data_IF_713964262837
#
_entry.id   IF_713964262837
#
_cell.length_a   1.000
_cell.length_b   1.000
_cell.length_c   1.000
_cell.angle_alpha   90.00
_cell.angle_beta   90.00
_cell.angle_gamma   90.00
#
_symmetry.space_group_name_H-M   'P 1'
#
loop_
_entity.id
_entity.type
_entity.pdbx_description
1 polymer ?
#
# COMPACT_ATOMS: atom_id res chain seq x y z
N UNK A 1 -1.21 5.75 21.19
CA UNK A 1 -1.05 3.90 21.67
C UNK A 1 -0.52 3.48 21.82
N UNK A 2 -0.06 2.73 23.23
CA UNK A 2 0.94 1.45 22.70
C UNK A 2 0.36 0.22 22.27
N UNK A 3 1.07 0.03 20.96
CA UNK A 3 1.05 -1.40 20.47
C UNK A 3 2.04 -2.95 21.12
N UNK A 4 0.99 -4.01 21.59
CA UNK A 4 1.67 -4.86 21.77
C UNK A 4 1.80 -5.79 20.93
N UNK A 5 2.61 -6.48 21.12
CA UNK A 5 2.42 -8.40 20.81
C UNK A 5 3.32 -9.16 21.37
N UNK A 6 3.04 -10.63 21.63
CA UNK A 6 3.87 -11.71 22.14
C UNK A 6 3.76 -12.70 21.33
N UNK A 7 5.43 -13.20 21.03
CA UNK A 7 5.69 -14.24 20.40
C UNK A 7 6.71 -15.05 21.71
N UNK A 8 6.19 -16.26 21.15
CA UNK A 8 6.37 -17.27 22.55
C UNK A 8 6.20 -17.11 24.45
N UNK A 9 7.72 -16.04 24.46
CA UNK A 9 7.80 -15.85 25.75
C UNK A 9 7.78 -14.32 25.75
N UNK A 10 8.95 -14.16 24.37
CA UNK A 10 9.06 -12.61 24.63
C UNK A 10 7.76 -11.37 24.59
N UNK A 11 7.18 -10.48 24.91
CA UNK A 11 6.76 -9.44 24.89
C UNK A 11 7.21 -8.31 23.80
N UNK A 12 6.49 -8.12 23.05
CA UNK A 12 7.03 -6.31 22.34
C UNK A 12 6.00 -5.26 22.83
N UNK A 13 6.57 -4.32 22.76
CA UNK A 13 6.13 -3.37 22.72
C UNK A 13 6.61 -1.88 21.87
N UNK A 14 5.33 -1.19 20.98
CA UNK A 14 5.78 -0.05 20.30
C UNK A 14 5.08 0.83 20.65
N UNK A 15 5.51 1.98 20.46
CA UNK A 15 4.88 3.02 21.06
C UNK A 15 4.16 4.14 20.44
N UNK A 16 4.42 3.86 19.36
CA UNK A 16 3.44 4.49 17.81
C UNK A 16 2.71 3.40 16.87
N UNK A 17 2.11 3.97 15.95
CA UNK A 17 1.60 3.27 14.63
C UNK A 17 3.08 2.81 13.44
N UNK A 18 3.77 4.33 13.44
CA UNK A 18 4.96 4.44 12.74
C UNK A 18 6.23 3.81 13.06
N UNK A 19 6.19 3.65 14.69
CA UNK A 19 7.37 2.74 14.96
C UNK A 19 6.47 1.07 14.42
N UNK A 20 5.12 0.63 14.80
CA UNK A 20 4.87 -0.55 14.03
C UNK A 20 5.44 -0.63 12.85
N UNK A 21 4.76 0.32 11.96
CA UNK A 21 4.41 -0.19 10.18
C UNK A 21 6.33 0.23 10.11
N UNK A 22 7.27 0.54 10.52
CA UNK A 22 8.80 0.66 10.30
C UNK A 22 9.12 -0.66 10.69
N UNK A 23 8.67 -1.28 11.55
CA UNK A 23 9.88 -2.46 11.97
C UNK A 23 8.76 -3.54 11.63
N UNK A 24 7.32 -3.70 11.13
CA UNK A 24 6.95 -4.41 9.98
C UNK A 24 7.10 -4.76 8.73
N UNK A 25 8.35 -3.82 8.24
CA UNK A 25 8.54 -3.49 7.51
C UNK A 25 9.82 -4.80 6.47
N UNK A 26 9.91 -5.34 5.51
CA UNK A 26 11.01 -6.42 5.10
C UNK A 26 12.46 -5.52 5.14
N UNK A 27 13.38 -6.44 5.71
CA UNK A 27 14.82 -6.26 6.22
C UNK A 27 15.16 -5.69 4.75
N UNK A 28 15.82 -4.15 4.87
CA UNK A 28 16.86 -3.68 3.97
C UNK A 28 17.75 -2.90 4.63
N UNK A 29 18.96 -3.18 3.70
CA UNK A 29 20.14 -2.56 4.44
C UNK A 29 20.21 -1.34 4.82
N UNK A 30 19.80 -0.10 3.95
CA UNK A 30 19.97 1.37 4.56
C UNK A 30 18.77 1.12 5.78
N UNK A 31 18.10 0.61 6.25
CA UNK A 31 16.98 0.94 7.27
C UNK A 31 17.54 0.03 8.67
N UNK A 32 18.40 -0.79 8.55
CA UNK A 32 19.23 -1.30 9.11
C UNK A 32 20.77 -0.67 9.83
N UNK A 33 21.39 -0.03 9.05
CA UNK A 33 22.14 1.33 9.33
C UNK A 33 21.56 2.27 10.14
N UNK A 34 20.59 2.65 9.48
CA UNK A 34 20.04 3.93 10.08
C UNK A 34 19.05 3.80 11.54
N UNK A 35 19.15 2.12 11.70
CA UNK A 35 17.97 2.30 13.29
C UNK A 35 16.87 2.00 13.42
N UNK A 36 16.18 2.71 11.41
CA UNK A 36 14.78 2.92 11.91
C UNK A 36 13.98 1.39 11.79
N UNK A 37 14.76 0.26 11.15
CA UNK A 37 13.88 -1.50 11.03
C UNK A 37 14.09 -2.05 12.27
N UNK A 38 13.12 -3.09 12.36
CA UNK A 38 13.53 -3.98 13.35
C UNK A 38 14.94 -4.77 13.59
N UNK A 39 15.14 -4.63 14.97
CA UNK A 39 16.43 -5.06 15.01
C UNK A 39 16.56 -6.89 14.91
N UNK A 40 15.86 -7.84 15.18
CA UNK A 40 15.76 -8.88 14.85
C UNK A 40 14.50 -9.64 13.95
N UNK A 41 14.38 -10.61 13.96
CA UNK A 41 13.09 -11.33 12.67
C UNK A 41 12.06 -11.26 14.08
N UNK A 42 12.78 -11.67 15.07
CA UNK A 42 11.13 -11.82 15.82
C UNK A 42 10.45 -10.58 16.26
N UNK A 43 11.44 -9.33 16.42
CA UNK A 43 10.92 -8.05 16.65
C UNK A 43 9.60 -7.74 15.27
N UNK A 44 10.74 -7.91 13.92
CA UNK A 44 9.42 -7.53 13.05
C UNK A 44 8.25 -8.71 13.07
N UNK A 45 8.45 -10.10 13.12
CA UNK A 45 7.45 -11.12 13.53
C UNK A 45 6.45 -10.11 14.30
N UNK A 46 6.87 -9.62 15.07
CA UNK A 46 5.79 -9.03 16.50
C UNK A 46 5.26 -7.74 16.25
N UNK A 47 5.82 -7.03 15.20
CA UNK A 47 5.31 -5.62 14.80
C UNK A 47 4.48 -5.87 13.49
N UNK A 48 4.68 -7.05 12.81
CA UNK A 48 3.49 -7.73 11.91
C UNK A 48 2.19 -8.51 12.47
N UNK A 49 1.97 -8.88 14.01
CA UNK A 49 1.06 -9.22 14.50
C UNK A 49 0.53 -8.01 14.89
N UNK A 50 1.00 -6.93 15.88
CA UNK A 50 0.52 -5.82 15.96
C UNK A 50 -0.03 -5.48 14.95
N UNK A 51 0.46 -4.90 14.01
CA UNK A 51 -0.13 -4.17 13.15
C UNK A 51 -1.26 -5.14 12.27
N UNK A 52 -1.40 -6.57 12.07
CA UNK A 52 -2.35 -7.34 11.95
C UNK A 52 -4.00 -7.25 12.09
N UNK A 53 -3.85 -6.84 13.76
CA UNK A 53 -4.45 -6.57 14.97
C UNK A 53 -4.66 -5.26 14.78
N UNK A 54 -4.56 -4.61 14.17
CA UNK A 54 -4.96 -2.91 13.96
C UNK A 54 -5.92 -2.52 13.22
N UNK A 55 -6.80 -1.97 13.65
CA UNK A 55 -8.06 -1.21 12.61
C UNK A 55 -7.82 -0.65 11.92
N UNK A 56 -8.20 -0.84 10.92
CA UNK A 56 -7.91 0.33 9.58
C UNK A 56 -8.07 1.65 9.70
N UNK A 57 -9.30 1.80 10.55
CA UNK A 57 -9.80 3.54 11.01
C UNK A 57 -8.78 3.86 11.86
N UNK A 58 -7.70 3.25 12.10
CA UNK A 58 -6.35 4.04 13.51
C UNK A 58 -5.41 4.68 12.45
N UNK A 59 -5.52 4.59 11.02
CA UNK A 59 -4.59 5.17 10.23
C UNK A 59 -5.46 6.38 9.85
N UNK A 60 -6.30 6.98 10.36
CA UNK A 60 -7.08 8.07 9.90
C UNK A 60 -7.19 9.09 11.21
N UNK A 61 -6.85 8.43 12.57
CA UNK A 61 -6.56 9.28 13.99
C UNK A 61 -5.38 9.20 14.18
N UNK A 62 -4.60 8.36 13.65
CA UNK A 62 -2.59 8.44 14.15
C UNK A 62 -2.14 8.48 12.80
N UNK A 63 -2.13 9.66 12.23
CA UNK A 63 -1.17 9.95 10.90
C UNK A 63 0.23 9.74 11.08
N UNK A 64 0.55 8.45 10.38
CA UNK A 64 1.86 8.72 10.43
C UNK A 64 2.94 9.71 10.18
N UNK A 65 2.51 10.51 9.40
CA UNK A 65 3.48 12.15 9.36
C UNK A 65 2.07 12.89 9.84
N UNK A 66 2.22 13.71 11.20
CA UNK A 66 1.33 14.96 11.32
C UNK A 66 0.93 15.81 10.41
N UNK A 67 -0.65 16.22 10.08
CA UNK A 67 -1.78 17.34 8.98
C UNK A 67 -0.73 18.21 8.65
N UNK A 68 -0.13 18.92 9.52
CA UNK A 68 0.46 20.26 9.72
C UNK A 68 1.98 20.30 9.43
N UNK A 69 2.80 19.12 9.39
CA UNK A 69 4.12 19.26 8.83
C UNK A 69 4.25 18.97 6.94
N UNK A 70 2.76 18.11 6.65
CA UNK A 70 2.85 17.63 4.98
C UNK A 70 2.22 18.01 4.34
N UNK A 71 2.33 18.53 3.13
CA UNK A 71 0.92 19.34 2.42
C UNK A 71 0.71 17.52 1.65
N UNK A 72 0.88 16.89 1.49
CA UNK A 72 0.43 15.58 1.28
C UNK A 72 -0.47 14.86 1.71
N UNK A 73 0.18 14.90 2.77
CA UNK A 73 -0.86 14.49 3.83
C UNK A 73 -2.31 14.85 4.58
N UNK A 74 -2.22 16.41 4.13
CA UNK A 74 -3.38 16.81 4.05
C UNK A 74 -4.26 16.73 2.81
N UNK A 75 -3.61 16.62 1.49
CA UNK A 75 -4.27 16.30 0.33
C UNK A 75 -4.87 14.84 0.55
N UNK A 76 -4.66 13.66 1.37
CA UNK A 76 -4.89 12.48 1.36
C UNK A 76 -6.31 12.84 2.51
N UNK A 77 -5.92 13.37 3.48
CA UNK A 77 -6.86 13.50 5.01
C UNK A 77 -8.02 14.29 3.87
N UNK A 78 -8.38 15.25 3.26
CA UNK A 78 -8.82 16.36 2.88
C UNK A 78 -9.53 15.18 1.55
N UNK A 79 -9.02 14.36 1.00
CA UNK A 79 -9.41 13.50 -0.19
C UNK A 79 -10.24 11.87 -0.03
N UNK A 80 -10.14 11.83 1.76
CA UNK A 80 -10.33 10.57 1.85
C UNK A 80 -12.20 11.09 2.10
N UNK A 81 -12.55 9.76 1.16
CA UNK A 81 -14.06 9.65 1.04
C UNK A 81 -14.80 8.44 2.49
N UNK A 82 -15.56 9.30 3.05
CA UNK A 82 -15.65 8.56 4.52
C UNK A 82 -16.90 7.50 4.30
N UNK A 83 -17.61 7.64 3.11
CA UNK A 83 -18.80 7.03 2.60
C UNK A 83 -18.32 5.31 2.32
N UNK A 84 -17.12 5.94 0.82
CA UNK A 84 -16.33 4.41 0.19
C UNK A 84 -15.67 3.86 1.59
N UNK A 85 -15.49 4.59 2.62
CA UNK A 85 -14.37 4.08 3.35
C UNK A 85 -15.35 2.88 4.37
N UNK A 86 -16.68 3.25 4.75
CA UNK A 86 -17.55 2.88 5.41
C UNK A 86 -17.41 1.23 5.27
N UNK A 87 -17.69 0.58 4.42
CA UNK A 87 -17.86 -0.90 4.44
C UNK A 87 -16.88 -1.48 4.69
N UNK A 88 -15.52 -1.19 5.30
CA UNK A 88 -14.14 -1.79 5.85
C UNK A 88 -13.45 -1.32 6.89
N UNK A 89 -14.51 -0.17 7.66
CA UNK A 89 -13.96 0.51 8.46
C UNK A 89 -14.17 -0.09 10.16
N UNK A 90 -14.43 -1.24 9.84
CA UNK A 90 -14.78 -2.09 11.37
C UNK A 90 -13.77 -2.93 10.77
N UNK A 91 -12.85 -3.44 9.62
CA UNK A 91 -12.01 -4.28 9.70
C UNK A 91 -10.91 -3.68 9.93
N UNK A 92 -10.13 -4.82 10.72
CA UNK A 92 -8.45 -5.25 11.12
C UNK A 92 -7.82 -5.01 9.65
N UNK A 93 -6.64 -5.06 9.85
CA UNK A 93 -5.60 -4.76 8.67
C UNK A 93 -5.49 -6.05 8.14
N UNK A 94 -5.61 -7.20 8.77
CA UNK A 94 -5.43 -8.91 8.76
C UNK A 94 -6.65 -9.14 8.01
N UNK A 95 -8.06 -8.73 8.51
CA UNK A 95 -9.45 -8.39 8.01
C UNK A 95 -9.31 -7.93 6.71
N UNK A 96 -8.95 -7.59 6.13
CA UNK A 96 -8.68 -6.81 5.26
C UNK A 96 -8.19 -6.99 3.65
N UNK A 97 -6.78 -7.75 4.62
CA UNK A 97 -5.79 -8.66 3.22
C UNK A 97 -6.61 -10.07 3.28
N UNK A 98 -7.86 -10.49 4.35
CA UNK A 98 -8.65 -11.83 3.70
C UNK A 98 -9.44 -11.51 2.50
N UNK A 99 -9.55 -10.06 2.86
CA UNK A 99 -10.91 -9.88 2.25
C UNK A 99 -10.67 -9.42 1.15
N UNK A 100 -9.10 -8.95 0.61
CA UNK A 100 -8.63 -8.55 -0.88
C UNK A 100 -8.33 -10.02 -1.75
N UNK A 101 -7.99 -10.93 -0.74
CA UNK A 101 -7.38 -12.28 -1.19
C UNK A 101 -8.76 -13.12 -1.28
N UNK A 102 -9.92 -12.61 -1.21
CA UNK A 102 -11.04 -13.79 -1.34
C UNK A 102 -11.83 -13.30 -2.57
N UNK A 103 -13.18 -14.07 -3.29
CA UNK A 103 -13.73 -13.63 -4.08
C UNK A 103 -14.08 -12.38 -4.43
N UNK A 104 -14.88 -12.20 -3.36
CA UNK A 104 -15.75 -10.97 -3.13
C UNK A 104 -15.29 -9.58 -3.31
N UNK A 105 -13.67 -9.44 -3.34
CA UNK A 105 -13.08 -8.56 -3.39
C UNK A 105 -12.86 -8.20 -5.28
N UNK A 106 -13.87 -7.92 -5.82
CA UNK A 106 -13.60 -8.18 -7.67
C UNK A 106 -13.05 -6.11 -7.55
N UNK A 107 -12.91 -6.58 -9.13
CA UNK A 107 -12.47 -5.12 -9.66
C UNK A 107 -13.34 -4.03 -9.85
N UNK A 108 -14.24 -4.08 -9.59
CA UNK A 108 -15.51 -3.19 -8.96
C UNK A 108 -15.93 -2.28 -8.03
N UNK A 109 -16.04 -3.87 -6.66
CA UNK A 109 -15.63 -3.29 -5.21
C UNK A 109 -14.47 -2.30 -5.28
N UNK A 110 -13.51 -2.67 -5.49
CA UNK A 110 -11.96 -2.21 -5.45
C UNK A 110 -11.97 -0.84 -6.21
N UNK A 111 -12.69 -0.43 -7.02
CA UNK A 111 -12.84 0.63 -7.85
C UNK A 111 -13.63 1.85 -6.91
N UNK A 112 -14.72 1.00 -6.45
CA UNK A 112 -15.39 2.13 -5.24
C UNK A 112 -14.96 2.14 -4.36
N UNK A 113 -14.09 0.93 -3.53
CA UNK A 113 -13.82 1.26 -2.39
C UNK A 113 -12.03 2.40 -2.57
N UNK A 114 -11.68 2.50 -3.51
CA UNK A 114 -10.32 3.18 -3.79
C UNK A 114 -10.12 4.78 -3.30
N UNK A 115 -11.44 5.73 -3.16
CA UNK A 115 -11.58 6.71 -2.53
C UNK A 115 -11.52 6.96 -0.55
N UNK A 116 -11.99 5.30 -0.88
CA UNK A 116 -12.03 5.71 0.92
C UNK A 116 -10.65 4.99 1.44
N UNK A 117 -9.57 4.92 0.68
CA UNK A 117 -8.37 4.00 1.60
C UNK A 117 -7.33 4.88 0.99
N UNK A 118 -6.45 4.95 1.98
CA UNK A 118 -5.27 5.98 2.88
C UNK A 118 -4.13 5.20 1.89
N UNK A 119 -3.18 5.82 1.80
CA UNK A 119 -1.84 5.23 1.03
C UNK A 119 -1.16 4.55 2.23
N UNK A 120 -1.32 4.75 3.27
CA UNK A 120 -0.72 4.02 4.70
C UNK A 120 -1.50 2.81 4.83
N UNK A 121 -2.71 2.99 4.52
CA UNK A 121 -3.69 1.26 5.43
C UNK A 121 -3.00 0.41 3.94
N UNK A 122 -3.09 0.77 2.75
CA UNK A 122 -2.60 0.42 1.57
C UNK A 122 -1.56 -0.42 1.92
N UNK A 123 -0.33 0.29 2.14
CA UNK A 123 0.92 -0.52 2.48
C UNK A 123 1.01 -0.74 3.56
N UNK A 124 0.14 -0.71 5.16
CA UNK A 124 -0.16 -1.63 6.43
C UNK A 124 -0.50 -3.16 5.53
N UNK A 125 -1.09 -3.11 4.76
CA UNK A 125 -1.99 -4.26 4.32
C UNK A 125 -0.93 -5.20 3.32
N UNK A 126 -0.49 -4.41 2.46
CA UNK A 126 0.95 -4.76 1.60
C UNK A 126 1.85 -5.36 2.55
N UNK A 127 2.56 -5.33 3.60
CA UNK A 127 3.47 -5.64 4.79
C UNK A 127 2.84 -7.14 4.98
N UNK A 128 1.20 -7.75 5.04
CA UNK A 128 1.43 -8.52 5.76
C UNK A 128 0.63 -9.59 4.50
N UNK A 129 1.54 -8.89 3.35
CA UNK A 129 1.04 -10.02 1.75
C UNK A 129 2.79 -10.45 1.85
N UNK A 130 2.65 -11.86 1.34
CA UNK A 130 3.72 -12.55 -0.03
C UNK A 130 3.59 -11.82 -0.82
N UNK A 131 4.60 -11.95 -1.93
CA UNK A 131 4.97 -11.42 -3.27
C UNK A 131 3.58 -12.18 -4.08
N UNK A 132 3.22 -13.56 -4.45
CA UNK A 132 2.09 -14.00 -4.85
C UNK A 132 0.94 -13.70 -4.28
N UNK A 133 0.32 -12.89 -3.06
CA UNK A 133 -0.81 -12.77 -2.59
C UNK A 133 -0.63 -11.12 -3.41
N UNK A 134 0.35 -10.40 -3.17
CA UNK A 134 0.13 -9.12 -4.45
C UNK A 134 0.35 -8.97 -5.33
N UNK A 135 0.75 -10.01 -5.90
CA UNK A 135 0.29 -10.85 -7.70
C UNK A 135 -0.81 -11.37 -7.52
N UNK A 136 -2.09 -11.65 -7.06
CA UNK A 136 -3.18 -12.10 -7.21
C UNK A 136 -4.33 -10.88 -6.52
N UNK A 137 -3.76 -10.00 -5.51
CA UNK A 137 -4.67 -8.85 -5.73
C UNK A 137 -4.49 -7.79 -7.00
N UNK A 138 -3.19 -7.70 -7.14
CA UNK A 138 -2.41 -6.68 -8.46
C UNK A 138 -3.60 -7.21 -9.79
N UNK A 139 -3.75 -8.53 -10.05
CA UNK A 139 -4.95 -9.06 -11.33
C UNK A 139 -6.15 -8.44 -10.89
N UNK A 140 -6.76 -8.37 -9.67
CA UNK A 140 -8.00 -7.69 -9.66
C UNK A 140 -7.82 -5.94 -9.45
N UNK A 141 -6.97 -5.37 -9.68
CA UNK A 141 -6.86 -3.97 -9.89
C UNK A 141 -6.63 -3.54 -11.14
N UNK A 142 -7.57 -3.52 -12.06
CA UNK A 142 -7.18 -2.81 -13.09
C UNK A 142 -7.13 -0.96 -13.31
N UNK A 143 -6.01 -0.54 -13.12
CA UNK A 143 -5.83 0.86 -13.77
C UNK A 143 -5.56 0.71 -15.10
N UNK A 144 -6.37 0.90 -16.17
CA UNK A 144 -6.19 1.74 -17.43
C UNK A 144 -6.31 3.23 -17.33
N UNK A 145 -5.13 3.47 -17.70
CA UNK A 145 -4.74 5.06 -17.82
C UNK A 145 -4.84 5.25 -19.33
N UNK A 146 -5.45 6.52 -20.02
CA UNK A 146 -5.47 6.94 -21.08
C UNK A 146 -4.86 8.21 -21.31
N UNK A 147 -3.86 8.16 -22.55
CA UNK A 147 -3.12 9.24 -22.34
C UNK A 147 -3.39 9.78 -23.57
N UNK A 148 -4.27 11.25 -23.81
CA UNK A 148 -4.41 11.65 -24.91
C UNK A 148 -3.31 12.66 -25.58
N UNK A 149 -2.78 12.04 -26.41
CA UNK A 149 -1.76 13.22 -27.38
C UNK A 149 -2.44 13.52 -28.21
N UNK A 150 -1.94 15.24 -28.66
CA UNK A 150 -2.82 16.21 -29.15
C UNK A 150 -2.27 15.14 -31.07
N UNK A 151 -1.88 14.70 -31.21
CA UNK A 151 -1.51 13.45 -32.42
C UNK A 151 -2.46 11.95 -32.58
N UNK A 152 -3.98 11.90 -31.94
CA UNK A 152 -4.72 11.08 -32.49
C UNK A 152 -3.93 9.76 -32.70
N UNK A 153 -3.68 9.42 -31.35
CA UNK A 153 -3.29 7.87 -31.08
C UNK A 153 -3.51 7.62 -29.45
N UNK A 154 -4.92 7.14 -29.38
CA UNK A 154 -5.00 6.34 -28.01
C UNK A 154 -3.81 5.23 -27.38
N UNK A 155 -2.90 5.51 -26.82
CA UNK A 155 -2.00 4.71 -26.53
C UNK A 155 -2.63 4.12 -24.99
N UNK A 156 -2.67 2.63 -25.37
CA UNK A 156 -3.50 2.34 -23.78
C UNK A 156 -2.20 1.85 -23.48
N UNK A 157 -1.94 2.16 -22.06
CA UNK A 157 -0.78 1.69 -21.30
C UNK A 157 -1.38 0.94 -20.47
N UNK A 158 -1.10 -0.46 -20.48
CA UNK A 158 -1.47 -1.02 -19.23
C UNK A 158 -0.36 -0.99 -18.27
N UNK A 159 -0.32 -0.07 -17.23
CA UNK A 159 0.67 -0.42 -16.30
C UNK A 159 0.37 -1.30 -14.79
N UNK A 160 0.69 -2.10 -14.73
CA UNK A 160 0.89 -2.79 -13.66
C UNK A 160 1.13 -2.18 -12.81
N UNK A 161 0.84 -1.93 -11.84
CA UNK A 161 1.60 -1.07 -10.41
C UNK A 161 2.95 -1.68 -10.64
N UNK A 162 3.56 -0.73 -10.48
CA UNK A 162 4.90 -1.13 -9.55
C UNK A 162 5.04 0.66 -8.60
N UNK A 163 5.24 0.22 -7.55
CA UNK A 163 5.77 1.47 -6.89
C UNK A 163 7.13 1.65 -7.16
N UNK A 164 7.78 1.26 -7.62
CA UNK A 164 9.44 1.79 -7.69
C UNK A 164 9.57 1.91 -8.94
N UNK A 165 9.19 2.60 -10.36
CA UNK A 165 9.87 2.78 -11.34
C UNK A 165 9.63 4.94 -11.42
N UNK A 166 10.07 5.41 -11.67
CA UNK A 166 10.05 6.70 -11.82
C UNK A 166 9.55 6.91 -13.38
N UNK A 167 8.56 7.99 -13.59
CA UNK A 167 8.13 7.86 -15.66
C UNK A 167 8.80 8.20 -16.31
N UNK A 168 10.49 7.77 -16.35
CA UNK A 168 10.90 8.01 -16.96
C UNK A 168 11.65 7.46 -18.77
N UNK A 169 10.87 5.97 -18.27
CA UNK A 169 11.81 5.27 -19.75
C UNK A 169 10.14 4.75 -20.14
N UNK A 170 9.80 5.83 -21.07
CA UNK A 170 8.42 4.83 -21.92
C UNK A 170 9.24 5.57 -23.46
N UNK A 171 10.39 4.60 -23.47
CA UNK A 171 11.32 4.80 -24.57
C UNK A 171 10.11 4.41 -25.89
N UNK A 172 10.01 5.91 -26.79
CA UNK A 172 9.06 5.48 -28.35
C UNK A 172 9.75 4.77 -28.96
N UNK A 173 9.41 3.13 -29.06
CA UNK A 173 9.95 2.32 -30.12
C UNK A 173 9.36 2.94 -31.48
N UNK A 174 10.42 3.48 -32.18
CA UNK A 174 9.96 3.86 -33.88
C UNK A 174 9.59 2.63 -34.76
N UNK A 175 8.68 3.16 -35.19
CA UNK A 175 8.21 1.79 -36.32
C UNK A 175 9.83 1.96 -37.57
N UNK A 176 10.41 1.36 -37.58
CA UNK A 176 10.97 0.63 -39.05
C UNK A 176 10.41 1.49 -40.08
N UNK A 177 10.40 2.36 -40.75
CA UNK A 177 10.43 2.43 -42.29
C UNK A 177 10.75 1.34 -43.03
N UNK A 178 10.57 0.50 -43.27
CA UNK A 178 10.79 -0.40 -44.44
C UNK A 178 10.85 0.49 -45.96
N UNK A 179 12.03 0.64 -46.55
CA UNK A 179 12.22 1.45 -47.66
C UNK A 179 12.43 -0.58 -48.14
N UNK A 180 11.35 -0.36 -49.19
CA UNK A 180 11.40 -1.33 -50.47
C UNK A 180 11.95 -0.21 -51.49
N UNK A 181 12.95 -0.53 -52.32
CA UNK A 181 12.99 -0.50 -53.55
C UNK A 181 12.64 -1.18 -54.43
#
# INVERSE_FOLDING_TARGET
MAYRATIGSHAFVFDDLKQVMAFASPARSGDYLAGIGASSAQERIAAQYALAETPLKQFLTEALIPYEDDNITRLIIDGHDRHAFAPVSHMTVADFRDWLLSDNATTAALAALAPGLTPEMVAAVSKLMRNQDLIAVARKCRVIRSFATPLALKAICRCAFSPIIPPTICAASRPRRSMVC
#
